data_IF_953324424745
#
_entry.id   IF_953324424745
#
_cell.length_a   1.000
_cell.length_b   1.000
_cell.length_c   1.000
_cell.angle_alpha   90.00
_cell.angle_beta   90.00
_cell.angle_gamma   90.00
#
_symmetry.space_group_name_H-M   'P 1'
#
loop_
_entity.id
_entity.type
_entity.pdbx_description
1 polymer ?
#
# COMPACT_ATOMS: atom_id res chain seq x y z
N UNK A 1 -9.67 19.57 39.00
CA UNK A 1 -8.01 19.74 38.78
C UNK A 1 -7.34 18.35 38.02
N UNK A 2 -7.91 17.66 36.93
CA UNK A 2 -7.89 18.03 35.59
C UNK A 2 -6.45 17.77 35.35
N UNK A 3 -6.28 16.83 34.56
CA UNK A 3 -5.16 16.32 33.45
C UNK A 3 -4.59 17.20 32.34
N UNK A 4 -4.03 18.27 32.94
CA UNK A 4 -3.53 18.86 31.73
C UNK A 4 -2.18 18.86 32.27
N UNK A 5 -0.95 18.17 31.92
CA UNK A 5 0.47 18.62 32.18
C UNK A 5 1.03 17.36 31.70
N UNK A 6 1.29 16.93 30.34
CA UNK A 6 1.81 16.15 29.59
C UNK A 6 1.48 16.59 27.95
N UNK A 7 2.71 17.55 27.53
CA UNK A 7 3.26 17.64 26.46
C UNK A 7 3.47 19.47 26.44
N UNK A 8 4.72 19.66 27.71
CA UNK A 8 5.55 20.73 26.79
C UNK A 8 7.01 20.30 27.43
N UNK A 9 8.31 20.51 26.44
CA UNK A 9 9.04 19.91 26.98
C UNK A 9 9.95 19.76 25.88
N UNK A 10 10.51 20.67 24.57
CA UNK A 10 11.28 20.69 23.65
C UNK A 10 11.66 22.23 23.98
N UNK A 11 12.23 22.40 24.26
CA UNK A 11 13.85 23.47 24.28
C UNK A 11 14.37 24.06 25.60
N UNK A 12 15.46 23.50 25.68
CA UNK A 12 16.62 24.62 26.58
C UNK A 12 17.55 23.51 26.91
N UNK A 13 18.44 23.87 25.38
CA UNK A 13 20.10 23.49 26.09
C UNK A 13 20.86 25.26 27.21
N UNK A 14 20.91 24.74 28.19
CA UNK A 14 21.93 25.28 29.07
C UNK A 14 22.78 24.33 29.92
N UNK A 15 23.93 24.36 30.16
CA UNK A 15 24.61 23.63 31.35
C UNK A 15 25.06 23.98 32.58
N UNK A 16 24.92 22.77 33.73
CA UNK A 16 26.65 22.86 34.10
C UNK A 16 26.39 21.97 35.38
N UNK A 17 27.03 20.63 35.30
CA UNK A 17 28.12 20.12 36.43
C UNK A 17 28.00 20.29 37.58
N UNK A 18 28.14 18.82 38.13
CA UNK A 18 27.64 18.24 39.30
C UNK A 18 28.13 16.42 39.43
N UNK A 19 29.15 16.32 39.63
CA UNK A 19 29.46 15.14 40.35
C UNK A 19 29.20 14.14 41.00
N UNK A 20 28.54 12.80 40.98
CA UNK A 20 29.17 11.76 42.00
C UNK A 20 28.58 10.78 41.75
N UNK A 21 29.73 9.35 41.39
CA UNK A 21 29.89 8.36 41.89
C UNK A 21 29.81 7.39 42.68
N UNK A 22 30.14 6.37 43.33
CA UNK A 22 29.44 5.31 42.87
C UNK A 22 28.92 4.22 43.35
N UNK A 23 28.55 3.33 43.87
CA UNK A 23 28.71 2.22 44.38
C UNK A 23 27.40 0.78 43.86
N UNK A 24 28.34 0.10 43.85
CA UNK A 24 28.73 -1.16 43.19
C UNK A 24 28.12 -2.47 43.79
N UNK A 25 27.28 -3.38 43.28
CA UNK A 25 27.06 -4.79 43.91
C UNK A 25 26.93 -6.01 43.16
N UNK A 26 27.96 -6.60 42.73
CA UNK A 26 27.76 -8.36 42.03
C UNK A 26 27.18 -8.94 42.65
N UNK A 27 26.21 -9.68 42.57
CA UNK A 27 26.28 -11.35 42.70
C UNK A 27 25.01 -12.52 41.70
N UNK A 28 25.32 -12.67 40.99
CA UNK A 28 25.74 -14.68 40.61
C UNK A 28 24.48 -15.00 40.66
N UNK A 29 24.30 -16.25 39.57
CA UNK A 29 23.53 -17.41 39.30
C UNK A 29 24.15 -18.17 40.10
N UNK A 30 23.49 -19.24 40.39
CA UNK A 30 23.49 -20.78 39.51
C UNK A 30 22.68 -21.62 39.32
N UNK A 31 22.96 -22.17 38.31
CA UNK A 31 23.74 -23.75 38.05
C UNK A 31 22.39 -24.87 38.20
N UNK A 32 22.86 -25.58 37.06
CA UNK A 32 21.47 -26.58 37.00
C UNK A 32 22.42 -27.85 37.49
N UNK A 33 21.74 -29.05 37.86
CA UNK A 33 22.28 -30.25 37.64
C UNK A 33 21.64 -31.46 36.39
N UNK A 34 22.88 -32.06 35.95
CA UNK A 34 22.54 -32.59 35.04
C UNK A 34 22.35 -34.46 35.68
N UNK A 35 21.35 -35.50 35.55
CA UNK A 35 21.74 -36.78 35.67
C UNK A 35 21.33 -37.65 34.03
N UNK A 36 22.09 -38.26 33.76
CA UNK A 36 22.24 -39.28 32.58
C UNK A 36 21.71 -40.79 32.81
N UNK A 37 21.90 -41.62 32.07
CA UNK A 37 20.96 -42.57 31.40
C UNK A 37 20.37 -43.96 31.24
N UNK A 38 19.57 -44.43 31.05
CA UNK A 38 19.71 -46.14 31.02
C UNK A 38 17.93 -46.32 30.03
N UNK A 39 17.66 -47.10 29.43
CA UNK A 39 18.44 -48.31 28.47
C UNK A 39 17.86 -49.06 28.13
N UNK A 40 18.17 -49.61 26.37
CA UNK A 40 17.17 -50.54 25.61
C UNK A 40 16.86 -52.11 26.60
N UNK A 41 15.65 -52.48 25.95
CA UNK A 41 16.25 -53.79 24.96
C UNK A 41 14.95 -54.23 23.70
N UNK A 42 15.95 -54.50 22.65
CA UNK A 42 14.92 -55.07 21.52
C UNK A 42 15.01 -56.22 21.98
N UNK A 43 13.83 -57.57 20.97
CA UNK A 43 14.53 -58.61 20.63
C UNK A 43 14.28 -58.89 19.02
N UNK A 44 14.98 -59.32 18.18
CA UNK A 44 15.30 -60.57 17.06
C UNK A 44 13.94 -61.15 16.58
N UNK A 45 13.94 -61.63 15.85
CA UNK A 45 14.33 -62.08 13.91
C UNK A 45 13.92 -62.86 13.81
N UNK A 46 13.58 -62.64 12.09
CA UNK A 46 13.95 -64.04 11.15
C UNK A 46 13.71 -63.84 9.55
N UNK A 47 14.46 -63.80 8.91
CA UNK A 47 14.93 -64.02 7.62
C UNK A 47 14.25 -65.64 6.65
N UNK A 48 14.32 -65.20 5.35
CA UNK A 48 14.14 -66.63 4.70
C UNK A 48 13.92 -65.78 3.62
N UNK A 49 14.02 -66.62 2.27
CA UNK A 49 15.00 -65.46 0.80
C UNK A 49 14.05 -65.50 -0.09
N UNK A 50 15.22 -64.57 -1.29
CA UNK A 50 14.44 -64.15 -2.81
C UNK A 50 14.54 -64.86 -3.70
N UNK A 51 13.96 -64.16 -4.61
CA UNK A 51 14.87 -64.45 -5.97
C UNK A 51 14.83 -63.41 -6.70
N UNK A 52 16.22 -63.62 -7.33
CA UNK A 52 17.09 -62.84 -8.51
C UNK A 52 15.97 -61.95 -9.10
N UNK A 53 16.27 -60.31 -9.42
CA UNK A 53 15.82 -60.12 -11.03
C UNK A 53 17.14 -59.14 -11.25
N UNK A 54 17.64 -58.99 -12.69
CA UNK A 54 18.45 -58.38 -13.21
C UNK A 54 18.33 -57.03 -13.03
N UNK A 55 18.93 -56.05 -12.92
CA UNK A 55 18.39 -54.77 -13.10
C UNK A 55 17.89 -53.64 -13.89
N UNK A 56 16.79 -53.82 -13.86
CA UNK A 56 16.22 -52.56 -15.08
C UNK A 56 16.91 -51.14 -14.28
N UNK A 57 18.00 -50.50 -15.59
CA UNK A 57 17.76 -49.06 -15.38
C UNK A 57 16.32 -48.24 -14.98
N UNK A 58 15.94 -47.89 -13.78
CA UNK A 58 14.64 -46.53 -13.29
C UNK A 58 15.44 -45.46 -13.70
N UNK A 59 14.96 -45.06 -14.49
CA UNK A 59 15.31 -43.55 -14.36
C UNK A 59 14.41 -42.72 -13.30
N UNK A 60 14.80 -42.13 -12.43
CA UNK A 60 14.31 -41.64 -11.78
C UNK A 60 12.76 -40.77 -12.01
N UNK A 61 11.53 -40.98 -11.36
CA UNK A 61 10.87 -40.17 -11.46
C UNK A 61 11.03 -38.56 -10.51
N UNK A 62 9.98 -37.97 -11.10
CA UNK A 62 10.15 -36.58 -10.49
C UNK A 62 9.53 -36.39 -9.00
N UNK A 63 9.64 -36.99 -7.61
CA UNK A 63 9.48 -37.10 -6.63
C UNK A 63 10.90 -37.35 -6.11
N UNK A 64 12.30 -37.74 -6.94
CA UNK A 64 13.26 -37.53 -6.36
C UNK A 64 14.02 -36.53 -6.18
N UNK A 65 13.28 -35.07 -7.35
CA UNK A 65 13.96 -34.07 -7.16
C UNK A 65 13.78 -32.99 -6.00
N UNK A 66 12.75 -33.35 -5.04
CA UNK A 66 12.08 -32.19 -3.76
C UNK A 66 12.96 -32.54 -3.05
N UNK A 67 13.98 -33.39 -2.28
CA UNK A 67 14.48 -33.91 -1.74
C UNK A 67 16.27 -33.81 -1.71
N UNK A 68 16.79 -32.76 -2.81
CA UNK A 68 17.56 -33.03 -3.00
C UNK A 68 18.54 -31.43 -2.91
N UNK A 69 17.92 -30.47 -2.83
CA UNK A 69 18.17 -29.21 -2.00
C UNK A 69 18.14 -29.65 -0.91
N UNK A 70 17.62 -30.02 0.34
CA UNK A 70 18.00 -30.84 1.23
C UNK A 70 19.15 -31.22 1.73
N UNK A 71 19.68 -31.78 0.39
CA UNK A 71 21.33 -31.82 1.40
C UNK A 71 22.17 -31.52 0.84
N UNK A 72 22.23 -29.88 0.17
CA UNK A 72 22.90 -28.74 0.37
C UNK A 72 22.82 -28.29 1.43
N UNK A 73 21.96 -28.39 2.43
CA UNK A 73 21.85 -27.19 3.60
C UNK A 73 22.63 -28.06 4.75
N UNK A 74 23.04 -29.47 4.70
CA UNK A 74 23.56 -30.12 5.26
C UNK A 74 25.11 -30.21 5.05
N UNK A 75 25.72 -29.23 4.19
CA UNK A 75 27.10 -29.01 3.92
C UNK A 75 27.88 -27.98 5.09
N UNK A 76 28.60 -27.87 5.91
CA UNK A 76 29.45 -26.97 6.79
C UNK A 76 30.28 -26.31 5.63
N UNK A 77 30.67 -26.49 5.05
CA UNK A 77 31.42 -25.82 3.78
C UNK A 77 30.98 -24.68 3.10
N UNK A 78 30.83 -23.57 2.95
CA UNK A 78 30.23 -22.77 2.21
C UNK A 78 30.56 -22.89 1.29
N UNK A 79 31.62 -23.13 0.64
CA UNK A 79 31.65 -23.13 -1.34
C UNK A 79 31.53 -24.42 -1.39
N UNK A 80 31.23 -25.73 -0.97
CA UNK A 80 31.04 -26.83 -1.16
C UNK A 80 29.20 -26.49 -1.29
N UNK A 81 28.67 -25.81 -0.28
CA UNK A 81 27.32 -25.49 -0.34
C UNK A 81 26.86 -24.78 -1.31
N UNK A 82 27.32 -23.64 -1.72
CA UNK A 82 27.28 -23.39 -2.89
C UNK A 82 27.49 -23.69 -4.13
N UNK A 83 28.36 -24.75 -4.55
CA UNK A 83 28.38 -25.04 -5.48
C UNK A 83 27.55 -26.53 -5.89
N UNK A 84 26.89 -27.13 -4.73
CA UNK A 84 25.53 -28.08 -4.57
C UNK A 84 24.52 -27.21 -4.83
N UNK A 85 24.21 -26.64 -4.78
CA UNK A 85 23.25 -25.63 -5.14
C UNK A 85 23.17 -25.15 -6.50
N UNK A 86 23.90 -24.86 -6.98
CA UNK A 86 24.31 -24.26 -8.28
C UNK A 86 24.08 -25.69 -9.20
N UNK A 87 24.73 -26.57 -8.90
CA UNK A 87 24.35 -28.05 -9.82
C UNK A 87 22.77 -28.07 -9.44
N UNK A 88 22.08 -28.07 -7.74
CA UNK A 88 20.88 -28.28 -8.15
C UNK A 88 20.22 -27.07 -9.07
N UNK A 89 20.10 -26.51 -9.29
CA UNK A 89 19.01 -24.97 -10.17
C UNK A 89 19.59 -25.12 -11.09
N UNK A 90 21.45 -25.69 -11.79
CA UNK A 90 21.71 -26.73 -13.76
C UNK A 90 20.38 -27.32 -13.83
N UNK A 91 20.08 -28.53 -12.95
CA UNK A 91 19.13 -29.14 -13.29
C UNK A 91 17.48 -29.14 -13.44
N UNK A 92 17.62 -28.22 -12.78
CA UNK A 92 16.05 -27.68 -12.94
C UNK A 92 15.39 -26.78 -13.92
N UNK A 93 16.71 -25.83 -14.83
CA UNK A 93 16.82 -25.26 -15.67
C UNK A 93 16.70 -26.56 -17.51
N UNK A 94 17.29 -27.64 -17.13
CA UNK A 94 17.15 -28.51 -18.77
C UNK A 94 15.41 -29.06 -17.97
N UNK A 95 14.46 -28.96 -16.89
CA UNK A 95 13.86 -29.98 -16.96
C UNK A 95 12.16 -28.83 -17.52
N UNK A 96 12.49 -27.46 -17.96
CA UNK A 96 11.68 -26.53 -18.40
C UNK A 96 12.18 -26.24 -20.04
N UNK A 97 12.15 -27.25 -20.77
CA UNK A 97 12.03 -26.99 -22.16
C UNK A 97 11.38 -26.66 -22.75
N UNK A 98 10.98 -25.85 -23.50
CA UNK A 98 9.26 -25.34 -23.88
C UNK A 98 8.99 -26.38 -24.71
N UNK A 99 7.28 -26.29 -24.72
CA UNK A 99 6.34 -27.14 -25.25
C UNK A 99 6.64 -26.78 -27.29
N UNK A 100 6.57 -27.95 -28.10
CA UNK A 100 6.95 -28.03 -29.15
C UNK A 100 5.76 -26.89 -29.88
N UNK A 101 5.74 -26.40 -30.43
CA UNK A 101 4.38 -25.86 -31.37
C UNK A 101 4.39 -26.56 -32.70
N UNK A 102 3.50 -27.13 -32.81
CA UNK A 102 3.19 -27.93 -34.19
C UNK A 102 3.21 -26.84 -35.37
N UNK A 103 3.95 -26.55 -36.33
CA UNK A 103 3.98 -26.03 -37.53
C UNK A 103 4.10 -26.93 -38.38
N UNK A 104 3.16 -26.42 -39.64
CA UNK A 104 2.70 -27.50 -40.81
C UNK A 104 4.02 -27.29 -41.55
N UNK A 105 4.19 -28.26 -42.32
CA UNK A 105 5.00 -28.57 -43.56
C UNK A 105 4.81 -27.69 -44.68
N UNK A 106 5.01 -26.58 -45.20
CA UNK A 106 5.07 -26.17 -46.60
C UNK A 106 6.55 -26.62 -47.59
N UNK A 107 6.94 -27.63 -48.42
CA UNK A 107 8.03 -27.02 -49.02
C UNK A 107 8.01 -25.80 -49.60
N UNK A 108 9.40 -25.60 -50.20
CA UNK A 108 9.95 -24.63 -51.29
C UNK A 108 10.98 -25.66 -52.17
N UNK A 109 11.01 -24.90 -53.65
CA UNK A 109 11.32 -26.33 -54.66
C UNK A 109 12.85 -25.31 -54.21
N UNK A 110 14.13 -26.42 -54.79
CA UNK A 110 15.21 -26.27 -55.16
C UNK A 110 15.82 -25.20 -55.90
N UNK A 111 17.29 -24.85 -55.29
CA UNK A 111 18.59 -24.74 -56.67
C UNK A 111 19.17 -23.30 -56.60
N UNK A 112 20.19 -22.50 -56.02
CA UNK A 112 21.00 -22.73 -56.69
C UNK A 112 22.47 -22.74 -56.01
N UNK A 113 23.36 -23.23 -56.02
CA UNK A 113 24.82 -23.86 -55.80
C UNK A 113 26.05 -22.76 -55.71
N UNK A 114 26.75 -22.80 -54.12
CA UNK A 114 27.96 -22.17 -54.02
C UNK A 114 28.58 -23.34 -52.93
N UNK A 115 29.82 -23.42 -53.81
CA UNK A 115 30.59 -24.05 -52.76
C UNK A 115 30.81 -23.90 -50.82
N UNK A 116 31.13 -24.88 -50.51
CA UNK A 116 31.11 -24.99 -49.02
C UNK A 116 32.42 -24.63 -48.37
N UNK A 117 32.81 -23.59 -47.90
CA UNK A 117 33.80 -23.27 -47.09
C UNK A 117 33.37 -23.03 -45.73
N UNK A 118 34.38 -24.18 -45.44
CA UNK A 118 33.72 -24.73 -43.48
C UNK A 118 34.10 -23.45 -42.52
N UNK A 119 33.42 -23.16 -41.97
CA UNK A 119 33.81 -22.11 -40.89
C UNK A 119 33.99 -23.08 -39.43
N UNK A 120 35.08 -22.62 -38.64
CA UNK A 120 35.44 -23.01 -37.56
C UNK A 120 34.13 -23.00 -36.76
N UNK A 121 33.83 -23.88 -35.66
CA UNK A 121 33.20 -24.15 -34.62
C UNK A 121 33.40 -23.25 -33.83
N UNK A 122 33.31 -22.04 -33.21
CA UNK A 122 33.63 -21.09 -31.93
C UNK A 122 34.05 -22.15 -30.56
N UNK A 123 35.26 -21.84 -29.97
CA UNK A 123 35.58 -22.49 -28.79
C UNK A 123 34.61 -21.45 -27.60
N UNK A 124 34.50 -22.45 -26.48
CA UNK A 124 33.71 -22.00 -25.43
C UNK A 124 33.71 -20.64 -24.51
N UNK A 125 35.09 -20.13 -25.41
CA UNK A 125 35.65 -19.03 -24.84
C UNK A 125 34.83 -18.04 -24.97
N UNK A 126 33.95 -17.61 -26.78
CA UNK A 126 34.00 -16.68 -27.00
C UNK A 126 32.38 -16.09 -26.44
N UNK A 127 31.95 -16.69 -25.99
CA UNK A 127 30.12 -16.53 -25.58
C UNK A 127 30.18 -15.51 -24.75
N UNK A 128 29.28 -14.45 -24.90
CA UNK A 128 29.22 -13.56 -24.04
C UNK A 128 28.25 -14.14 -22.58
N UNK A 129 28.95 -13.34 -21.51
CA UNK A 129 28.14 -13.80 -20.16
C UNK A 129 26.79 -13.65 -20.68
N UNK A 130 26.18 -14.82 -20.27
CA UNK A 130 24.61 -15.03 -20.66
C UNK A 130 23.92 -14.24 -19.11
N UNK A 131 23.18 -13.00 -19.25
CA UNK A 131 22.53 -12.51 -18.33
C UNK A 131 21.95 -13.20 -17.17
N UNK A 132 22.21 -13.17 -16.03
CA UNK A 132 22.01 -13.82 -14.79
C UNK A 132 20.25 -13.46 -15.33
N UNK A 133 19.50 -14.22 -14.85
CA UNK A 133 18.26 -13.98 -14.94
C UNK A 133 18.03 -12.93 -13.32
N UNK A 134 18.24 -11.65 -13.66
CA UNK A 134 17.77 -10.73 -12.12
C UNK A 134 16.68 -11.20 -11.85
N UNK A 135 16.41 -12.37 -10.46
CA UNK A 135 15.31 -12.15 -9.72
C UNK A 135 14.63 -10.92 -9.63
N UNK A 136 14.04 -10.49 -10.52
CA UNK A 136 13.18 -9.32 -9.90
C UNK A 136 12.49 -9.65 -8.50
N UNK A 137 12.65 -9.43 -7.54
CA UNK A 137 12.23 -9.33 -6.38
C UNK A 137 11.17 -8.62 -6.14
N UNK A 138 9.73 -8.83 -6.34
CA UNK A 138 8.55 -8.11 -6.73
C UNK A 138 8.33 -7.35 -5.14
N UNK A 139 8.69 -6.50 -4.79
CA UNK A 139 8.04 -5.54 -3.58
C UNK A 139 6.59 -6.35 -2.68
N UNK A 140 6.35 -6.65 -1.78
CA UNK A 140 5.38 -7.79 -1.50
C UNK A 140 3.84 -7.01 -1.40
N UNK A 141 4.02 -5.57 -1.22
CA UNK A 141 2.73 -4.78 -1.80
C UNK A 141 2.42 -4.32 -2.85
N UNK A 142 3.35 -4.85 -3.78
CA UNK A 142 3.29 -5.06 -5.22
C UNK A 142 3.43 -6.39 -5.78
N UNK A 143 2.62 -7.31 -4.84
CA UNK A 143 2.67 -9.22 -5.69
C UNK A 143 1.21 -9.10 -6.03
N UNK A 144 0.57 -9.41 -6.97
CA UNK A 144 -1.01 -9.39 -7.22
C UNK A 144 -1.42 -10.49 -6.80
N UNK A 145 -0.52 -11.62 -6.40
CA UNK A 145 -0.99 -12.78 -5.73
C UNK A 145 -1.73 -12.61 -4.32
N UNK A 146 -1.65 -11.48 -3.82
CA UNK A 146 -2.08 -10.60 -2.78
C UNK A 146 -3.33 -9.59 -3.26
N UNK A 147 -4.37 -9.44 -2.63
CA UNK A 147 -5.54 -8.76 -2.88
C UNK A 147 -5.41 -6.94 -3.17
N UNK A 148 -6.62 -6.51 -3.49
CA UNK A 148 -5.99 -4.85 -3.37
C UNK A 148 -5.56 -4.62 -2.06
N UNK A 149 -7.18 -5.19 -1.08
CA UNK A 149 -6.75 -4.53 0.56
C UNK A 149 -5.59 -5.09 1.40
N UNK A 150 -5.45 -6.32 1.00
CA UNK A 150 -4.27 -7.35 1.17
C UNK A 150 -2.59 -6.19 1.62
N UNK A 151 -2.23 -5.90 -0.03
CA UNK A 151 -1.24 -4.97 -0.63
C UNK A 151 -1.32 -3.66 -0.26
N UNK A 152 -2.68 -2.99 0.15
CA UNK A 152 -2.91 -1.86 0.90
C UNK A 152 -2.58 -1.70 1.80
N UNK A 153 -2.97 -2.19 2.97
CA UNK A 153 -2.93 -2.20 3.92
C UNK A 153 -1.78 -3.05 4.84
N UNK A 154 -0.63 -3.97 3.65
CA UNK A 154 0.13 -5.07 4.33
C UNK A 154 -0.24 -5.77 5.46
N UNK A 155 -1.68 -5.94 5.05
CA UNK A 155 -2.09 -7.37 6.00
C UNK A 155 -1.40 -8.51 6.02
N UNK A 156 -0.46 -9.18 5.55
CA UNK A 156 0.20 -10.24 5.75
C UNK A 156 1.69 -9.95 5.60
N UNK A 157 2.26 -10.74 6.08
CA UNK A 157 4.07 -10.67 5.93
C UNK A 157 4.58 -10.87 4.27
N UNK A 158 3.71 -11.46 3.87
CA UNK A 158 4.08 -11.74 2.28
C UNK A 158 3.41 -10.27 1.33
N UNK A 159 2.31 -9.64 1.82
CA UNK A 159 1.82 -8.39 1.42
C UNK A 159 2.63 -7.06 1.65
N UNK A 160 3.83 -7.07 2.69
CA UNK A 160 4.58 -6.05 2.91
C UNK A 160 5.97 -5.51 2.49
N UNK A 161 5.64 -4.95 2.49
CA UNK A 161 6.79 -3.94 1.54
C UNK A 161 8.16 -2.80 3.19
N UNK A 162 7.39 -3.47 3.82
CA UNK A 162 8.15 -2.91 5.31
C UNK A 162 8.00 -1.61 5.52
N UNK A 163 8.47 -1.39 7.17
CA UNK A 163 8.66 0.29 7.47
C UNK A 163 9.42 1.25 6.96
N UNK A 164 8.93 2.37 7.17
CA UNK A 164 9.81 4.01 7.18
C UNK A 164 9.94 4.03 5.18
N UNK A 165 9.39 3.37 4.24
CA UNK A 165 9.04 3.70 3.00
C UNK A 165 7.50 4.30 2.68
N UNK A 166 7.47 5.32 1.50
CA UNK A 166 6.83 6.21 1.32
C UNK A 166 6.20 5.50 0.21
N UNK A 167 4.63 5.30 0.39
CA UNK A 167 3.73 4.94 -0.75
C UNK A 167 2.67 5.85 -1.15
N UNK A 168 1.96 5.02 -2.52
CA UNK A 168 1.03 6.47 -2.40
C UNK A 168 -0.40 6.22 -1.44
N UNK A 169 -0.98 7.02 -1.14
CA UNK A 169 -2.50 6.74 -0.34
C UNK A 169 -3.41 7.32 -0.63
N UNK A 170 -3.32 8.32 -1.19
CA UNK A 170 -4.69 8.55 -2.21
C UNK A 170 -4.34 9.03 -3.26
N UNK A 171 -4.73 9.37 -4.46
CA UNK A 171 -4.42 9.58 -5.73
C UNK A 171 -3.57 10.74 -5.78
N UNK A 172 -2.03 10.66 -6.49
CA UNK A 172 -1.93 11.86 -6.56
C UNK A 172 -1.72 12.38 -8.05
N UNK A 173 -2.76 13.51 -7.97
CA UNK A 173 -3.14 14.04 -8.87
C UNK A 173 -2.63 15.41 -9.79
N UNK A 174 -2.90 15.91 -10.69
CA UNK A 174 -3.09 17.12 -11.01
C UNK A 174 -3.78 17.29 -12.30
N UNK A 175 -5.13 18.34 -12.59
CA UNK A 175 -5.99 18.19 -13.25
C UNK A 175 -6.25 19.67 -13.33
N UNK A 176 -7.28 19.69 -14.48
CA UNK A 176 -8.26 21.47 -14.51
C UNK A 176 -9.61 20.81 -14.27
N UNK A 177 -10.02 21.66 -13.30
CA UNK A 177 -11.30 21.77 -12.75
C UNK A 177 -12.08 22.95 -13.50
N UNK A 178 -13.65 22.48 -13.84
CA UNK A 178 -14.05 23.67 -13.88
C UNK A 178 -15.40 23.02 -12.76
N UNK A 179 -16.36 24.21 -12.38
CA UNK A 179 -17.24 24.09 -11.43
C UNK A 179 -18.45 25.27 -11.71
N UNK A 180 -19.39 24.46 -11.74
CA UNK A 180 -21.02 25.24 -11.45
C UNK A 180 -20.59 26.96 -10.77
N UNK A 181 -20.08 26.98 -9.94
CA UNK A 181 -20.16 28.15 -8.97
C UNK A 181 -18.41 28.21 -7.96
N UNK A 182 -18.26 29.21 -7.74
CA UNK A 182 -17.15 29.33 -6.96
C UNK A 182 -17.17 30.26 -5.78
N UNK A 183 -16.55 30.05 -4.68
CA UNK A 183 -16.47 31.21 -3.13
C UNK A 183 -15.74 32.31 -3.44
N UNK A 184 -16.29 33.50 -4.14
CA UNK A 184 -15.80 34.85 -3.91
C UNK A 184 -15.57 35.53 -2.48
N UNK A 185 -16.25 35.25 -2.06
CA UNK A 185 -16.39 35.81 -0.19
C UNK A 185 -17.05 34.69 1.15
N UNK A 186 -15.35 33.37 0.85
CA UNK A 186 -15.88 32.46 1.69
C UNK A 186 -16.20 33.19 3.39
N UNK A 187 -17.05 32.56 3.96
CA UNK A 187 -17.63 32.88 5.61
C UNK A 187 -17.79 31.50 6.44
N UNK A 188 -17.62 31.27 7.72
CA UNK A 188 -18.25 30.39 8.23
C UNK A 188 -18.93 31.34 9.98
N UNK A 189 -19.97 30.45 10.39
CA UNK A 189 -20.45 31.67 11.49
C UNK A 189 -19.55 31.65 12.31
N UNK A 190 -18.36 31.89 12.67
CA UNK A 190 -17.63 31.86 13.70
C UNK A 190 -17.29 33.39 13.14
N UNK A 191 -17.38 34.62 14.99
CA UNK A 191 -16.32 35.55 14.60
C UNK A 191 -15.15 36.13 13.71
N UNK A 192 -15.28 37.03 12.99
CA UNK A 192 -14.59 37.01 12.17
C UNK A 192 -13.60 36.39 11.05
N UNK A 193 -15.09 35.22 10.57
CA UNK A 193 -14.56 34.51 9.65
C UNK A 193 -15.13 34.68 8.09
N UNK A 194 -15.36 35.82 8.30
CA UNK A 194 -16.01 36.50 6.75
C UNK A 194 -15.14 37.09 5.90
N UNK A 195 -14.69 36.27 5.02
CA UNK A 195 -13.27 37.30 3.90
C UNK A 195 -14.22 38.33 3.06
N UNK A 196 -12.96 39.23 2.23
CA UNK A 196 -13.60 40.34 1.53
C UNK A 196 -13.61 39.66 0.30
N UNK A 197 -14.74 39.44 -0.70
CA UNK A 197 -14.97 39.12 -2.07
C UNK A 197 -13.64 39.49 -3.18
N UNK A 198 -13.10 38.17 -3.40
CA UNK A 198 -12.36 38.17 -4.48
C UNK A 198 -12.74 37.41 -5.59
N UNK A 199 -12.51 38.15 -6.99
CA UNK A 199 -13.16 37.43 -8.61
C UNK A 199 -12.58 36.57 -8.82
N UNK A 200 -12.83 35.50 -7.71
CA UNK A 200 -12.34 34.14 -8.58
C UNK A 200 -13.28 33.47 -10.00
N UNK A 201 -12.00 32.41 -10.92
CA UNK A 201 -12.67 31.74 -11.89
C UNK A 201 -12.97 30.65 -10.90
N UNK A 202 -14.36 30.41 -11.95
CA UNK A 202 -14.56 28.80 -11.60
C UNK A 202 -13.94 27.63 -12.33
N UNK A 203 -12.97 28.06 -13.30
CA UNK A 203 -12.08 26.99 -13.64
C UNK A 203 -10.83 27.20 -13.16
N UNK A 204 -10.03 26.40 -12.42
CA UNK A 204 -8.82 26.53 -11.77
C UNK A 204 -8.17 25.21 -11.79
N UNK A 205 -7.19 25.21 -11.69
CA UNK A 205 -6.42 24.49 -11.66
C UNK A 205 -6.07 23.20 -10.25
N UNK A 206 -6.32 22.05 -10.19
CA UNK A 206 -5.97 21.74 -8.78
C UNK A 206 -4.79 20.31 -8.83
N UNK A 207 -4.37 20.10 -7.57
CA UNK A 207 -3.32 19.60 -7.38
C UNK A 207 -3.74 18.36 -5.97
N UNK A 208 -3.19 17.04 -6.42
CA UNK A 208 -3.78 16.54 -4.94
C UNK A 208 -2.16 15.80 -4.57
N UNK A 209 -1.78 15.97 -3.28
CA UNK A 209 -0.44 14.72 -3.17
C UNK A 209 -0.96 14.15 -2.25
N UNK A 210 -0.90 12.93 -2.24
CA UNK A 210 -0.88 12.18 -1.03
C UNK A 210 -0.17 10.56 -0.89
N UNK A 211 0.49 10.60 0.45
CA UNK A 211 1.46 9.54 0.59
C UNK A 211 1.31 9.08 2.13
N UNK A 212 1.72 8.05 2.31
CA UNK A 212 1.78 7.18 3.38
C UNK A 212 2.89 6.68 3.80
N UNK A 213 3.17 6.22 5.21
CA UNK A 213 4.39 5.23 5.77
C UNK A 213 4.12 4.22 7.00
N UNK A 214 4.17 3.07 6.89
CA UNK A 214 4.29 2.57 7.91
C UNK A 214 5.37 2.66 8.80
N UNK A 215 4.62 2.97 9.82
CA UNK A 215 5.55 3.37 11.32
C UNK A 215 6.01 1.98 11.96
N UNK A 216 5.03 1.24 12.13
CA UNK A 216 5.18 -0.05 13.23
C UNK A 216 4.66 -1.01 12.44
N UNK A 217 4.49 -2.49 12.69
CA UNK A 217 4.06 -3.50 12.53
C UNK A 217 4.27 -4.78 13.75
N UNK A 218 3.19 -5.79 13.67
CA UNK A 218 3.18 -6.95 14.53
C UNK A 218 3.33 -6.19 15.60
N UNK A 219 2.32 -5.45 15.98
CA UNK A 219 2.08 -4.37 17.31
C UNK A 219 1.17 -5.86 18.30
N UNK A 220 0.18 -6.10 17.65
CA UNK A 220 -0.78 -7.35 18.29
C UNK A 220 -1.17 -8.34 17.81
N UNK A 221 -0.89 -8.61 16.13
CA UNK A 221 -0.45 -9.79 15.77
C UNK A 221 0.76 -10.70 16.30
N UNK A 222 0.21 -11.95 16.43
CA UNK A 222 1.36 -12.88 17.15
C UNK A 222 2.60 -13.14 15.73
N UNK A 223 3.73 -12.68 15.61
CA UNK A 223 5.11 -13.57 14.70
C UNK A 223 4.74 -14.67 14.05
N UNK A 224 4.31 -15.45 14.57
CA UNK A 224 4.32 -16.65 13.53
C UNK A 224 2.88 -16.28 12.57
N UNK A 225 2.17 -15.48 13.13
CA UNK A 225 0.72 -15.37 12.34
C UNK A 225 1.00 -15.27 10.64
N UNK A 226 -0.09 -15.14 10.02
CA UNK A 226 -0.39 -14.67 8.60
C UNK A 226 -0.76 -13.32 8.48
N UNK A 227 -1.18 -13.36 9.95
CA UNK A 227 -1.99 -11.93 10.02
C UNK A 227 -0.99 -10.74 10.21
N UNK A 228 -0.52 -9.38 9.66
CA UNK A 228 0.33 -8.11 10.21
C UNK A 228 -0.31 -6.57 10.72
N UNK A 229 -1.05 -7.21 11.54
CA UNK A 229 -1.54 -5.41 12.14
C UNK A 229 -0.06 -4.27 11.91
N UNK A 230 -0.62 -3.03 11.86
CA UNK A 230 0.22 -2.04 11.30
C UNK A 230 -0.41 -0.69 11.72
N UNK A 231 0.55 0.54 12.26
CA UNK A 231 0.74 1.86 12.35
C UNK A 231 1.22 2.85 11.26
N UNK A 232 0.26 3.46 10.69
CA UNK A 232 0.52 4.32 10.11
C UNK A 232 0.71 5.60 9.81
N UNK A 233 1.63 6.25 9.36
CA UNK A 233 1.40 7.95 9.00
C UNK A 233 1.14 7.61 7.84
N UNK A 234 -0.28 8.86 7.46
CA UNK A 234 -0.34 9.45 6.06
C UNK A 234 -0.62 11.05 6.08
N UNK A 235 -0.44 11.71 5.10
CA UNK A 235 -0.34 13.29 4.57
C UNK A 235 -1.04 13.37 3.57
N UNK A 236 -2.31 13.43 3.30
CA UNK A 236 -2.63 14.47 1.87
C UNK A 236 -2.97 15.99 2.24
N UNK A 237 -2.47 16.52 0.82
CA UNK A 237 -2.88 17.58 0.07
C UNK A 237 -3.64 17.42 -0.67
N UNK A 238 -4.42 18.98 -0.66
CA UNK A 238 -5.06 19.26 -2.07
C UNK A 238 -5.30 20.61 -2.15
N UNK A 239 -4.72 20.97 -3.50
CA UNK A 239 -4.99 22.48 -3.47
C UNK A 239 -5.51 23.04 -5.03
N UNK A 240 -6.39 24.09 -4.39
CA UNK A 240 -6.87 25.15 -6.01
C UNK A 240 -6.21 25.79 -6.19
N UNK A 241 -5.61 26.35 -7.37
CA UNK A 241 -4.77 27.38 -7.83
C UNK A 241 -5.63 28.19 -8.70
N UNK A 242 -5.73 29.60 -9.14
CA UNK A 242 -6.30 30.25 -9.83
C UNK A 242 -5.31 30.37 -11.10
N UNK A 243 -4.90 29.36 -11.40
CA UNK A 243 -3.57 29.53 -12.51
C UNK A 243 -4.21 30.38 -13.92
N UNK A 244 -5.82 30.05 -14.04
CA UNK A 244 -6.32 30.53 -15.30
C UNK A 244 -6.96 32.54 -14.67
N UNK A 245 -6.47 32.74 -13.54
CA UNK A 245 -7.00 34.16 -13.31
C UNK A 245 -5.87 35.23 -13.18
N UNK A 246 -5.52 35.64 -14.78
CA UNK A 246 -3.72 36.38 -14.40
C UNK A 246 -4.18 37.73 -14.25
N UNK A 247 -5.63 38.41 -14.41
CA UNK A 247 -5.95 39.52 -13.50
C UNK A 247 -5.84 39.75 -11.90
N UNK A 248 -5.64 38.53 -10.97
CA UNK A 248 -5.74 38.89 -10.24
C UNK A 248 -4.18 38.00 -9.36
N UNK A 249 -3.55 37.86 -10.28
CA UNK A 249 -1.94 37.24 -10.30
C UNK A 249 -1.75 35.77 -9.94
N UNK A 250 -2.94 35.18 -10.35
CA UNK A 250 -3.08 33.86 -10.26
C UNK A 250 -2.66 32.78 -8.59
N UNK A 251 -3.46 33.34 -7.81
CA UNK A 251 -3.16 32.93 -6.44
C UNK A 251 -3.69 31.68 -6.14
N UNK A 252 -3.27 30.74 -5.40
CA UNK A 252 -3.91 29.85 -4.74
C UNK A 252 -4.87 30.19 -3.80
N UNK A 253 -6.35 29.92 -4.49
CA UNK A 253 -7.82 30.07 -3.52
C UNK A 253 -7.68 29.31 -2.68
N UNK A 254 -7.15 27.65 -2.46
CA UNK A 254 -7.04 27.33 -1.23
C UNK A 254 -6.49 25.89 -0.93
N UNK A 255 -5.88 25.40 0.37
CA UNK A 255 -4.82 24.45 -0.09
C UNK A 255 -5.27 23.46 1.44
N UNK A 256 -5.97 22.67 1.24
CA UNK A 256 -5.86 21.50 2.09
C UNK A 256 -5.40 20.99 3.08
N UNK A 257 -4.91 20.33 4.44
CA UNK A 257 -3.46 19.66 4.72
C UNK A 257 -4.49 18.76 5.70
N UNK A 258 -4.27 17.32 5.42
CA UNK A 258 -4.59 16.52 6.56
C UNK A 258 -3.77 15.26 6.56
N UNK A 259 -2.95 15.57 8.08
CA UNK A 259 -2.17 14.70 8.21
C UNK A 259 -3.09 13.75 9.16
N UNK A 260 -2.77 12.17 9.08
CA UNK A 260 -3.32 11.45 10.33
C UNK A 260 -2.09 10.55 10.58
N UNK A 261 -3.03 9.59 11.52
CA UNK A 261 -2.59 8.53 11.72
C UNK A 261 -3.54 7.13 12.39
N UNK A 262 -3.11 6.05 11.44
CA UNK A 262 -3.93 5.29 11.26
C UNK A 262 -3.42 3.62 11.99
N UNK A 263 -4.06 3.14 12.44
CA UNK A 263 -4.08 1.60 13.20
C UNK A 263 -4.72 0.76 12.93
N UNK A 264 -4.02 -0.34 11.71
CA UNK A 264 -4.74 -1.39 10.97
C UNK A 264 -4.48 -2.66 11.26
N UNK A 265 -6.11 -3.48 11.58
CA UNK A 265 -6.11 -4.97 12.21
C UNK A 265 -6.19 -5.57 11.43
N UNK A 266 -5.78 -6.96 10.98
CA UNK A 266 -6.68 -7.62 10.39
C UNK A 266 -7.44 -8.49 10.53
N UNK A 267 -8.43 -8.01 10.08
CA UNK A 267 -9.45 -8.65 10.68
C UNK A 267 -9.87 -10.23 10.07
N UNK A 268 -9.77 -10.24 8.58
CA UNK A 268 -9.84 -10.90 7.69
C UNK A 268 -10.92 -12.38 8.06
N UNK A 269 -12.33 -12.31 7.57
CA UNK A 269 -13.35 -13.11 7.71
C UNK A 269 -14.00 -13.51 5.90
N UNK A 270 -14.37 -14.25 6.01
CA UNK A 270 -15.21 -14.60 4.99
C UNK A 270 -17.00 -14.04 4.96
N UNK A 271 -17.24 -13.34 4.22
CA UNK A 271 -18.35 -13.05 4.18
C UNK A 271 -19.61 -13.67 3.15
N UNK A 272 -20.49 -13.74 3.32
CA UNK A 272 -22.32 -14.34 2.19
C UNK A 272 -21.48 -13.60 0.52
N UNK A 273 -22.02 -14.58 -0.60
CA UNK A 273 -21.68 -14.48 -1.95
C UNK A 273 -20.23 -13.96 -1.93
N UNK A 274 -19.33 -14.72 -1.64
CA UNK A 274 -17.62 -15.01 -2.02
C UNK A 274 -17.02 -13.03 -1.45
N UNK A 275 -17.80 -12.42 -0.55
CA UNK A 275 -17.15 -11.36 -0.17
C UNK A 275 -15.86 -11.60 1.14
N UNK A 276 -14.85 -10.98 1.08
CA UNK A 276 -14.49 -11.38 2.10
C UNK A 276 -14.13 -9.99 3.23
N UNK A 277 -13.83 -9.81 4.31
CA UNK A 277 -13.70 -8.77 5.21
C UNK A 277 -12.05 -9.06 5.78
N UNK A 278 -11.04 -7.57 5.34
CA UNK A 278 -9.85 -7.47 5.42
C UNK A 278 -9.55 -6.97 6.34
N UNK A 279 -9.95 -5.76 6.60
CA UNK A 279 -9.31 -4.82 8.09
C UNK A 279 -10.54 -4.28 8.86
N UNK A 280 -9.94 -4.14 9.88
CA UNK A 280 -10.78 -3.22 10.89
C UNK A 280 -9.49 -2.24 10.91
N UNK A 281 -10.13 -0.79 11.87
CA UNK A 281 -9.15 0.22 11.90
C UNK A 281 -9.34 1.38 12.73
N UNK A 282 -8.99 2.16 13.27
CA UNK A 282 -8.95 3.31 13.92
C UNK A 282 -7.89 4.58 13.64
N UNK A 283 -8.37 5.25 13.53
CA UNK A 283 -7.43 6.64 12.94
C UNK A 283 -7.62 7.79 13.54
N UNK A 284 -6.86 9.24 13.63
CA UNK A 284 -6.84 10.22 14.21
C UNK A 284 -6.55 10.86 12.86
N UNK A 285 -6.99 12.25 12.70
CA UNK A 285 -7.25 13.17 11.19
C UNK A 285 -7.47 14.36 12.13
N UNK A 286 -5.82 15.17 11.66
CA UNK A 286 -6.41 16.99 11.74
C UNK A 286 -6.39 17.18 10.01
N UNK A 287 -7.31 18.32 9.71
CA UNK A 287 -7.49 19.08 8.67
C UNK A 287 -7.79 20.13 8.75
N UNK A 288 -7.19 21.08 8.10
CA UNK A 288 -7.02 22.60 7.93
C UNK A 288 -6.88 22.88 6.94
N UNK A 289 -6.64 24.19 6.59
CA UNK A 289 -6.56 24.82 5.66
C UNK A 289 -5.28 25.72 5.12
N UNK A 290 -4.48 25.86 6.55
CA UNK A 290 -3.08 26.48 6.72
C UNK A 290 -3.57 27.90 6.61
N UNK A 291 -4.71 28.69 6.43
CA UNK A 291 -5.09 29.79 6.60
C UNK A 291 -4.96 30.56 7.78
N UNK A 292 -4.75 31.92 8.02
CA UNK A 292 -5.30 33.01 8.96
C UNK A 292 -6.68 33.23 8.86
N UNK A 293 -7.46 33.95 9.99
CA UNK A 293 -8.36 34.63 9.91
C UNK A 293 -8.31 35.39 8.63
N UNK A 294 -9.64 35.71 7.66
CA UNK A 294 -10.83 34.93 7.77
C UNK A 294 -11.20 33.91 7.42
N UNK A 295 -9.96 33.74 6.70
CA UNK A 295 -10.13 32.70 5.95
C UNK A 295 -9.64 31.09 6.22
N UNK A 296 -9.02 30.96 7.87
CA UNK A 296 -9.03 29.87 8.66
C UNK A 296 -10.29 29.05 8.66
N UNK A 297 -9.93 27.82 8.35
CA UNK A 297 -10.79 26.72 8.73
C UNK A 297 -10.07 25.01 9.46
N UNK A 298 -10.40 25.05 10.35
CA UNK A 298 -9.77 23.42 10.55
C UNK A 298 -10.80 22.64 11.44
N UNK A 299 -10.11 21.05 11.35
CA UNK A 299 -11.05 20.08 12.16
C UNK A 299 -10.39 19.14 12.88
N UNK A 300 -10.68 18.67 13.93
CA UNK A 300 -9.76 17.27 14.39
C UNK A 300 -10.94 16.05 14.54
N UNK A 301 -10.75 14.90 14.32
CA UNK A 301 -11.82 13.79 13.81
C UNK A 301 -10.95 12.54 14.81
N UNK A 302 -11.94 11.35 15.30
CA UNK A 302 -11.18 10.37 15.00
C UNK A 302 -12.30 9.46 14.34
N UNK A 303 -11.73 8.65 13.78
CA UNK A 303 -12.56 7.85 13.35
C UNK A 303 -12.50 5.64 13.16
N UNK A 304 -13.64 5.58 12.99
CA UNK A 304 -13.40 3.69 12.66
C UNK A 304 -13.08 3.99 11.28
N UNK A 305 -12.47 2.45 11.02
CA UNK A 305 -12.38 2.23 8.96
C UNK A 305 -12.77 0.76 9.04
N UNK A 306 -13.61 0.17 7.70
CA UNK A 306 -12.90 -0.74 7.53
C UNK A 306 -13.04 -1.30 6.38
N UNK A 307 -12.79 -1.90 5.50
CA UNK A 307 -13.01 -2.94 4.39
C UNK A 307 -13.47 -4.17 3.84
N UNK A 308 -14.26 -4.30 2.99
CA UNK A 308 -14.50 -5.86 2.25
C UNK A 308 -14.04 -5.47 1.13
N UNK A 309 -13.81 -6.99 0.47
CA UNK A 309 -14.27 -6.99 -1.09
C UNK A 309 -14.18 -8.15 -1.55
N UNK A 310 -14.33 -8.23 -2.83
CA UNK A 310 -15.08 -9.16 -3.79
C UNK A 310 -13.68 -9.71 -4.73
N UNK A 311 -13.06 -11.21 -4.72
CA UNK A 311 -11.76 -10.97 -5.52
C UNK A 311 -10.81 -9.92 -5.91
N UNK A 312 -10.74 -9.52 -7.63
CA UNK A 312 -10.18 -8.48 -7.25
C UNK A 312 -10.92 -7.60 -8.28
N UNK A 313 -12.36 -7.59 -8.23
CA UNK A 313 -13.02 -6.60 -9.05
C UNK A 313 -13.89 -5.58 -8.42
N UNK A 314 -13.83 -5.63 -6.81
CA UNK A 314 -14.46 -4.70 -5.94
C UNK A 314 -13.68 -4.60 -4.77
N UNK A 315 -13.52 -3.40 -4.54
CA UNK A 315 -13.09 -3.47 -2.76
C UNK A 315 -14.54 -2.49 -2.43
N UNK A 316 -15.14 -2.14 -1.09
CA UNK A 316 -15.92 -1.50 -0.56
C UNK A 316 -15.17 -1.30 0.95
N UNK A 317 -14.98 0.58 1.15
CA UNK A 317 -14.38 0.59 1.87
C UNK A 317 -15.35 1.59 2.90
N UNK A 318 -15.16 2.03 4.44
CA UNK A 318 -16.49 2.39 4.91
C UNK A 318 -15.50 3.27 6.29
N UNK A 319 -15.41 4.26 6.28
CA UNK A 319 -15.42 5.21 7.30
C UNK A 319 -16.26 5.98 8.39
N UNK A 320 -16.15 5.63 9.60
CA UNK A 320 -17.34 6.38 10.30
C UNK A 320 -16.59 7.49 11.40
N UNK A 321 -16.75 8.55 11.84
CA UNK A 321 -15.92 9.54 12.34
C UNK A 321 -16.71 10.21 13.29
N UNK A 322 -16.01 10.77 14.59
CA UNK A 322 -16.66 11.50 15.39
C UNK A 322 -15.45 12.72 15.53
N UNK A 323 -16.41 14.07 15.44
CA UNK A 323 -15.51 15.19 15.67
C UNK A 323 -15.45 15.18 16.81
N UNK A 324 -13.77 15.58 17.08
CA UNK A 324 -13.25 15.89 18.26
C UNK A 324 -13.58 17.26 18.74
N UNK A 325 -14.30 17.80 20.08
CA UNK A 325 -15.31 19.27 19.97
C UNK A 325 -13.43 20.07 20.56
N UNK A 326 -13.96 21.22 19.69
CA UNK A 326 -13.01 22.08 19.97
C UNK A 326 -13.66 23.54 21.03
N UNK A 327 -12.82 24.59 21.83
CA UNK A 327 -14.17 25.80 22.30
C UNK A 327 -14.18 26.59 21.40
N UNK A 328 -15.52 26.83 21.46
CA UNK A 328 -16.28 28.23 21.04
C UNK A 328 -15.00 29.23 20.39
N UNK A 329 -14.68 29.52 20.90
CA UNK A 329 -13.51 30.63 20.04
C UNK A 329 -12.24 30.34 19.38
N UNK A 330 -12.41 28.72 19.21
CA UNK A 330 -11.78 28.50 18.50
C UNK A 330 -12.14 27.46 17.29
N UNK A 331 -13.38 27.54 17.35
CA UNK A 331 -13.84 26.76 16.47
C UNK A 331 -13.67 27.69 14.81
N UNK A 332 -13.30 27.44 14.34
CA UNK A 332 -12.90 28.31 12.98
C UNK A 332 -14.32 28.08 11.98
N UNK A 333 -14.85 26.32 12.17
CA UNK A 333 -16.32 26.17 11.25
C UNK A 333 -17.18 25.34 12.14
N UNK A 334 -18.02 25.90 13.13
CA UNK A 334 -18.86 25.73 14.40
C UNK A 334 -19.87 24.45 13.20
N UNK A 335 -20.56 23.73 12.97
CA UNK A 335 -21.35 22.96 12.80
C UNK A 335 -21.06 22.70 11.33
N UNK A 336 -19.95 22.05 11.37
CA UNK A 336 -19.26 21.48 9.88
C UNK A 336 -19.57 19.95 9.71
N UNK A 337 -19.84 19.60 10.24
CA UNK A 337 -20.30 17.82 10.55
C UNK A 337 -21.39 17.41 9.67
N UNK A 338 -22.62 18.95 10.12
CA UNK A 338 -23.93 19.01 9.84
C UNK A 338 -23.82 19.45 8.12
N UNK A 339 -22.69 19.45 7.41
CA UNK A 339 -22.35 19.46 6.05
C UNK A 339 -21.85 18.19 5.19
N UNK A 340 -20.26 18.18 5.42
CA UNK A 340 -19.31 17.57 5.44
C UNK A 340 -19.65 16.53 5.52
N UNK A 341 -20.21 15.68 6.81
CA UNK A 341 -20.96 14.44 7.01
C UNK A 341 -20.20 13.74 8.60
N UNK A 342 -20.55 12.44 8.88
CA UNK A 342 -20.38 11.90 9.88
C UNK A 342 -19.32 10.33 9.49
N UNK A 343 -20.06 9.90 8.33
CA UNK A 343 -19.58 8.59 7.41
C UNK A 343 -19.07 9.15 5.91
N UNK A 344 -18.22 8.12 5.51
CA UNK A 344 -18.12 7.88 3.98
C UNK A 344 -17.74 6.59 3.93
N UNK A 345 -18.40 6.42 2.72
CA UNK A 345 -18.70 4.99 1.80
C UNK A 345 -17.80 5.09 0.56
N UNK A 346 -17.25 4.24 -0.19
CA UNK A 346 -16.54 4.49 -0.94
C UNK A 346 -16.24 2.86 -1.77
N UNK A 347 -17.09 2.59 -2.66
CA UNK A 347 -16.83 1.67 -3.77
C UNK A 347 -16.06 1.35 -4.55
N UNK A 348 -15.15 1.29 -4.85
CA UNK A 348 -14.24 1.05 -6.21
C UNK A 348 -14.49 -0.54 -6.83
N UNK A 349 -14.40 -0.33 -7.97
CA UNK A 349 -15.04 -1.59 -8.96
C UNK A 349 -13.59 -1.77 -10.63
N UNK A 350 -13.01 -2.58 -10.45
CA UNK A 350 -11.89 -2.91 -11.82
C UNK A 350 -12.73 -4.17 -12.70
N UNK A 351 -13.43 -3.53 -13.65
CA UNK A 351 -14.25 -4.49 -14.39
C UNK A 351 -12.97 -5.04 -15.68
N UNK A 352 -11.73 -4.48 -15.50
CA UNK A 352 -10.52 -4.90 -16.29
C UNK A 352 -9.13 -4.52 -15.47
N UNK A 353 -8.36 -4.74 -16.43
CA UNK A 353 -6.79 -4.33 -16.04
C UNK A 353 -6.50 -2.96 -15.92
N UNK A 354 -7.27 -2.38 -16.97
CA UNK A 354 -6.99 -0.67 -16.94
C UNK A 354 -7.98 0.18 -16.86
N UNK A 355 -9.08 -0.27 -16.33
CA UNK A 355 -10.46 0.71 -15.89
C UNK A 355 -10.44 0.82 -14.36
N UNK A 356 -10.60 1.47 -14.09
CA UNK A 356 -11.08 1.51 -12.15
C UNK A 356 -12.70 2.13 -12.10
N UNK A 357 -13.11 2.14 -11.60
CA UNK A 357 -14.11 3.31 -11.00
C UNK A 357 -14.64 3.25 -9.61
N UNK A 358 -14.67 4.80 -9.42
CA UNK A 358 -14.66 4.93 -7.66
C UNK A 358 -15.62 5.70 -7.50
N UNK A 359 -16.57 5.17 -6.72
CA UNK A 359 -18.10 6.09 -5.95
C UNK A 359 -17.72 6.30 -4.86
N UNK A 360 -17.92 7.62 -4.37
CA UNK A 360 -17.43 8.03 -3.32
C UNK A 360 -19.26 8.66 -2.42
N UNK A 361 -19.16 8.36 -1.51
CA UNK A 361 -20.46 9.18 -0.84
C UNK A 361 -19.98 9.26 0.62
N UNK A 362 -20.56 10.60 0.54
CA UNK A 362 -20.66 11.04 2.65
C UNK A 362 -21.91 11.76 2.46
N UNK A 363 -22.27 11.74 4.04
CA UNK A 363 -23.57 12.09 4.73
C UNK A 363 -23.57 12.47 6.16
N UNK A 364 -24.27 13.40 6.11
CA UNK A 364 -24.31 14.47 8.06
C UNK A 364 -25.01 13.58 8.72
N UNK A 365 -26.11 12.50 8.18
CA UNK A 365 -27.15 12.18 8.82
C UNK A 365 -27.42 12.88 9.74
N UNK A 366 -27.63 14.04 9.36
CA UNK A 366 -29.11 15.40 9.93
C UNK A 366 -29.93 15.58 9.60
N UNK A 367 -30.64 16.36 10.09
CA UNK A 367 -31.96 16.91 10.11
C UNK A 367 -32.23 17.34 8.46
N UNK A 368 -31.06 18.14 7.90
CA UNK A 368 -30.81 18.63 6.45
C UNK A 368 -30.50 17.61 6.01
N UNK A 369 -30.23 16.61 5.70
CA UNK A 369 -29.66 15.18 5.01
C UNK A 369 -28.33 15.84 3.63
N UNK A 370 -27.53 16.68 4.45
CA UNK A 370 -26.52 17.19 3.76
C UNK A 370 -25.34 16.18 3.35
N UNK A 371 -24.25 16.36 2.26
CA UNK A 371 -23.15 15.41 2.42
C UNK A 371 -23.38 16.14 0.83
N UNK A 372 -22.12 14.75 0.46
CA UNK A 372 -21.54 14.51 -1.57
C UNK A 372 -21.09 13.18 -1.69
N UNK A 373 -21.46 13.69 -3.12
CA UNK A 373 -21.29 12.17 -3.97
C UNK A 373 -20.09 12.27 -5.08
N UNK A 374 -19.03 11.66 -5.27
CA UNK A 374 -18.02 11.97 -6.37
C UNK A 374 -17.90 10.53 -6.88
N UNK A 375 -17.87 10.45 -8.11
CA UNK A 375 -17.32 9.84 -8.92
C UNK A 375 -16.25 10.02 -9.63
N UNK A 376 -15.68 8.66 -9.61
CA UNK A 376 -13.94 8.96 -10.55
C UNK A 376 -14.07 7.54 -11.78
N UNK A 377 -13.20 8.08 -12.74
CA UNK A 377 -12.82 7.14 -13.54
C UNK A 377 -11.43 7.09 -13.84
N UNK A 378 -10.66 6.33 -14.27
CA UNK A 378 -8.74 5.88 -13.83
C UNK A 378 -8.93 5.20 -15.14
N UNK A 379 -7.77 5.39 -15.79
CA UNK A 379 -7.52 4.88 -17.40
C UNK A 379 -6.01 4.42 -17.40
N UNK A 380 -5.61 3.35 -17.68
CA UNK A 380 -4.43 3.24 -17.39
C UNK A 380 -3.76 4.11 -19.17
N UNK A 381 -2.79 4.65 -18.31
CA UNK A 381 -1.37 5.28 -20.13
C UNK A 381 -0.66 4.83 -20.25
N UNK A 382 -0.44 4.28 -21.37
CA UNK A 382 0.77 3.45 -22.05
C UNK A 382 0.75 2.11 -22.04
N UNK A 383 1.46 1.88 -21.53
CA UNK A 383 1.68 0.22 -21.33
C UNK A 383 1.22 -0.50 -19.98
N UNK A 384 0.09 -2.17 -19.76
CA UNK A 384 -0.69 -2.28 -19.01
C UNK A 384 -0.16 -2.28 -17.40
N UNK A 385 1.30 -2.28 -17.06
CA UNK A 385 2.02 -2.34 -16.20
C UNK A 385 2.62 -0.45 -15.78
N UNK A 386 1.52 0.32 -16.51
CA UNK A 386 2.68 1.86 -16.30
C UNK A 386 1.69 2.21 -14.81
N UNK A 387 1.96 3.31 -14.41
CA UNK A 387 1.37 3.97 -12.88
C UNK A 387 0.76 4.99 -13.00
N UNK A 388 0.36 5.77 -14.47
CA UNK A 388 0.33 6.91 -15.03
C UNK A 388 -1.44 6.85 -15.46
N UNK A 389 -2.31 7.14 -14.77
CA UNK A 389 -3.49 7.56 -14.76
C UNK A 389 -4.32 8.40 -15.77
N UNK A 390 -5.11 8.37 -16.79
CA UNK A 390 -6.30 9.72 -17.08
C UNK A 390 -7.15 9.20 -15.75
N UNK A 391 -7.70 10.62 -15.04
CA UNK A 391 -7.98 10.72 -14.39
C UNK A 391 -9.82 11.93 -14.57
N UNK A 392 -10.44 10.97 -14.40
CA UNK A 392 -11.64 12.32 -14.55
C UNK A 392 -12.34 12.04 -13.42
N UNK A 393 -12.79 12.88 -12.62
CA UNK A 393 -13.77 13.16 -11.54
C UNK A 393 -14.85 14.16 -11.26
N UNK A 394 -15.99 13.50 -11.20
CA UNK A 394 -17.04 14.52 -10.89
C UNK A 394 -17.56 14.51 -9.39
N UNK A 395 -17.56 15.77 -9.05
CA UNK A 395 -17.87 15.84 -7.20
C UNK A 395 -19.02 16.48 -7.33
N UNK A 396 -20.36 16.21 -6.45
CA UNK A 396 -21.36 17.42 -6.25
C UNK A 396 -21.99 17.09 -4.95
N UNK A 397 -21.66 18.03 -3.94
CA UNK A 397 -22.04 18.04 -2.81
C UNK A 397 -21.40 19.30 -1.86
N UNK A 398 -21.37 19.40 -0.47
CA UNK A 398 -20.42 19.78 0.40
C UNK A 398 -19.39 19.37 0.94
N UNK A 399 -18.20 20.49 0.79
CA UNK A 399 -16.77 19.42 1.54
C UNK A 399 -16.24 19.23 0.64
N UNK A 400 -15.98 20.09 -0.77
CA UNK A 400 -14.95 19.90 -1.92
C UNK A 400 -13.96 20.46 -1.20
N UNK A 401 -13.87 21.71 -0.53
CA UNK A 401 -12.59 22.29 0.38
C UNK A 401 -12.97 22.14 1.69
N UNK A 402 -11.95 22.66 2.43
CA UNK A 402 -12.70 23.23 3.79
C UNK A 402 -12.92 24.92 3.55
N UNK A 403 -12.82 25.51 2.77
CA UNK A 403 -13.13 26.77 2.61
C UNK A 403 -14.68 27.03 2.04
N UNK A 404 -15.48 26.10 1.73
CA UNK A 404 -16.27 25.87 0.83
C UNK A 404 -17.22 24.76 1.47
N UNK A 405 -16.27 24.09 2.97
CA UNK A 405 -17.62 23.13 3.11
C UNK A 405 -19.19 23.47 3.70
N UNK A 406 -19.54 24.57 3.65
CA UNK A 406 -20.48 24.92 4.16
C UNK A 406 -21.45 25.30 2.52
N UNK A 407 -20.55 25.12 1.16
CA UNK A 407 -21.07 25.48 -0.44
C UNK A 407 -21.69 24.24 -0.86
N UNK A 408 -22.53 24.10 -1.44
CA UNK A 408 -22.81 23.05 -2.36
C UNK A 408 -22.47 23.72 -3.79
N UNK A 409 -21.92 22.39 -4.42
CA UNK A 409 -21.11 23.17 -5.71
C UNK A 409 -20.84 21.45 -6.25
N UNK A 410 -20.66 21.51 -7.56
CA UNK A 410 -20.54 20.80 -8.53
C UNK A 410 -19.32 20.80 -9.45
N UNK A 411 -18.23 19.70 -9.28
CA UNK A 411 -17.14 20.17 -9.80
C UNK A 411 -16.51 18.72 -10.77
N UNK A 412 -16.39 19.12 -12.07
CA UNK A 412 -15.76 18.33 -12.88
C UNK A 412 -14.50 18.56 -13.06
N UNK A 413 -13.57 17.34 -12.56
CA UNK A 413 -12.26 16.98 -12.79
C UNK A 413 -11.72 16.48 -14.15
N UNK A 414 -10.34 16.59 -14.92
CA UNK A 414 -10.05 16.69 -15.77
C UNK A 414 -8.37 16.30 -15.69
N UNK A 415 -7.73 15.47 -15.49
CA UNK A 415 -6.17 15.42 -15.68
C UNK A 415 -5.61 13.96 -15.54
N UNK A 416 -4.45 14.11 -15.12
CA UNK A 416 -3.62 12.47 -14.29
C UNK A 416 -3.59 12.76 -13.25
N UNK A 417 -3.06 10.95 -12.61
CA UNK A 417 -2.86 10.51 -11.85
C UNK A 417 -1.64 9.61 -11.84
N UNK A 418 -0.95 9.89 -10.72
CA UNK A 418 0.12 8.57 -10.23
C UNK A 418 -0.50 7.57 -9.32
N UNK A 419 -0.45 6.08 -9.71
CA UNK A 419 -0.97 5.30 -8.36
C UNK A 419 0.33 4.65 -8.23
N UNK A 420 0.35 3.70 -7.21
CA UNK A 420 1.53 2.91 -6.77
C UNK A 420 1.10 1.63 -6.42
N UNK A 421 -0.16 1.05 -6.99
CA UNK A 421 -0.11 -0.44 -6.54
C UNK A 421 -0.99 -1.13 -7.70
#
# INVERSE_FOLDING_TARGET
MSAARLLCGWLTLTGCVGALAPAAARAQAPAAPALEPASEPAPASSRLPSPSASPSIATPGPAANAAAWQRCTALPDDTARLACFDQWAGQQAWQRAPTQSTAAAGSPPASAARSPTTPASPTPADLPPTPEPILVQVDGCRDTHYSLLARFWELEPGSSCGVFRFRGYRPITVSVVGANTVNDQPSSPAPGHTATPVNYRRTEMRLQLSVRTKLAQGLLTPDASQRLDSLWFGYTQQSYWQLFSGDISRPFRNTDHEPEVVYVYPTDAQLPGGWRWRYSGVGLVHQSNGQSLPLSRSWNRVYLMTGVELDTRWAVTARVWHRIAENATNDDNPGISNYVGRAELQATWNPDQVNTYIATLRNSFGSAWRGSARLEWQHTLGEKQSNLRLHTQLFSGYGDSLVDYNRKRTVLSLGVSLVDF
#
